data_IF_148376850776
#
_entry.id   IF_148376850776
#
_cell.length_a   1.000
_cell.length_b   1.000
_cell.length_c   1.000
_cell.angle_alpha   90.00
_cell.angle_beta   90.00
_cell.angle_gamma   90.00
#
_symmetry.space_group_name_H-M   'P 1'
#
loop_
_entity.id
_entity.type
_entity.pdbx_description
1 polymer ?
#
# COMPACT_ATOMS: atom_id res chain seq x y z
N UNK A 1 -9.69 7.30 -21.31
CA UNK A 1 -10.30 6.35 -22.28
C UNK A 1 -11.60 5.80 -21.79
N UNK A 2 -11.91 5.25 -20.90
CA UNK A 2 -13.12 5.04 -20.58
C UNK A 2 -14.26 5.85 -20.70
N UNK A 3 -13.75 7.35 -19.93
CA UNK A 3 -14.85 8.21 -20.11
C UNK A 3 -15.15 9.12 -21.64
N UNK A 4 -14.30 9.04 -22.20
CA UNK A 4 -14.69 8.97 -23.88
C UNK A 4 -15.48 8.16 -24.16
N UNK A 5 -15.01 6.56 -24.15
CA UNK A 5 -16.01 5.58 -24.08
C UNK A 5 -17.68 5.59 -23.98
N UNK A 6 -17.93 5.88 -22.62
CA UNK A 6 -18.78 6.41 -21.93
C UNK A 6 -19.45 7.45 -22.74
N UNK A 7 -18.98 8.42 -22.66
CA UNK A 7 -20.10 9.64 -23.52
C UNK A 7 -20.44 8.92 -24.91
N UNK A 8 -19.35 8.11 -25.85
CA UNK A 8 -19.67 7.97 -27.09
C UNK A 8 -20.94 7.08 -26.71
N UNK A 9 -21.07 5.61 -26.11
CA UNK A 9 -21.68 5.04 -26.06
C UNK A 9 -23.59 5.45 -25.55
N UNK A 10 -23.44 6.47 -24.57
CA UNK A 10 -24.54 7.28 -24.59
C UNK A 10 -25.07 8.24 -25.86
N UNK A 11 -24.39 8.66 -26.35
CA UNK A 11 -24.99 9.48 -27.42
C UNK A 11 -25.28 8.20 -29.00
N UNK A 12 -25.19 7.64 -28.59
CA UNK A 12 -25.45 5.69 -29.99
C UNK A 12 -26.60 5.48 -28.91
N UNK A 13 -26.87 5.52 -27.59
CA UNK A 13 -28.22 5.20 -26.87
C UNK A 13 -29.40 5.92 -27.46
N UNK A 14 -28.90 7.28 -27.47
CA UNK A 14 -29.74 8.65 -27.77
C UNK A 14 -30.21 8.88 -29.09
N UNK A 15 -29.65 8.45 -29.99
CA UNK A 15 -29.52 7.95 -31.38
C UNK A 15 -30.65 7.03 -31.76
N UNK A 16 -30.15 5.91 -31.57
CA UNK A 16 -30.92 4.86 -31.13
C UNK A 16 -32.61 4.83 -30.81
N UNK A 17 -32.87 5.38 -29.36
CA UNK A 17 -33.86 5.71 -29.22
C UNK A 17 -34.57 6.95 -29.95
N UNK A 18 -34.30 7.58 -30.60
CA UNK A 18 -35.09 8.47 -31.69
C UNK A 18 -35.36 7.58 -33.05
N UNK A 19 -34.57 6.51 -33.24
CA UNK A 19 -35.01 6.26 -34.42
C UNK A 19 -35.34 4.49 -34.84
N UNK A 20 -35.71 4.12 -33.57
CA UNK A 20 -36.38 2.32 -33.92
C UNK A 20 -37.20 2.62 -33.22
N UNK A 21 -37.82 1.02 -32.94
CA UNK A 21 -38.71 0.01 -31.79
C UNK A 21 -38.06 -0.16 -30.84
N UNK A 22 -38.83 -0.13 -30.09
CA UNK A 22 -38.66 0.02 -27.94
C UNK A 22 -37.57 -1.28 -27.73
N UNK A 23 -38.00 -2.86 -28.95
CA UNK A 23 -37.25 -3.73 -28.73
C UNK A 23 -35.54 -3.85 -29.16
N UNK A 24 -34.95 -2.91 -30.02
CA UNK A 24 -34.15 -2.73 -30.59
C UNK A 24 -33.15 -2.00 -29.43
N UNK A 25 -33.97 -0.69 -28.90
CA UNK A 25 -33.53 -0.09 -27.39
C UNK A 25 -33.17 -1.12 -26.30
N UNK A 26 -33.89 -1.57 -25.92
CA UNK A 26 -33.69 -2.85 -25.13
C UNK A 26 -32.62 -3.49 -25.23
N UNK A 27 -32.17 -4.43 -26.63
CA UNK A 27 -31.22 -4.65 -26.72
C UNK A 27 -29.77 -3.71 -26.79
N UNK A 28 -30.04 -2.91 -27.10
CA UNK A 28 -28.29 -1.65 -26.96
C UNK A 28 -28.25 -1.85 -25.55
N UNK A 29 -28.89 -1.33 -24.68
CA UNK A 29 -28.88 -1.52 -23.22
C UNK A 29 -27.93 -2.70 -23.01
N UNK A 30 -28.79 -3.75 -22.94
CA UNK A 30 -28.54 -5.30 -22.21
C UNK A 30 -27.00 -5.38 -22.76
N UNK A 31 -26.72 -4.83 -24.35
CA UNK A 31 -25.35 -5.33 -24.87
C UNK A 31 -24.23 -4.18 -24.18
N UNK A 32 -24.93 -3.15 -23.89
CA UNK A 32 -23.75 -2.60 -23.29
C UNK A 32 -23.45 -2.48 -21.90
N UNK A 33 -24.51 -3.15 -20.63
CA UNK A 33 -24.26 -3.49 -19.92
C UNK A 33 -23.73 -4.67 -19.77
N UNK A 34 -23.68 -5.66 -20.49
CA UNK A 34 -22.87 -6.39 -20.85
C UNK A 34 -21.27 -6.68 -20.84
N UNK A 35 -21.31 -5.19 -22.01
CA UNK A 35 -19.96 -4.76 -22.00
C UNK A 35 -18.63 -4.20 -20.82
N UNK A 36 -20.25 -3.68 -20.04
CA UNK A 36 -19.43 -3.05 -19.01
C UNK A 36 -18.96 -4.01 -17.85
N UNK A 37 -19.93 -5.18 -17.69
CA UNK A 37 -20.31 -6.47 -16.87
C UNK A 37 -18.70 -6.73 -17.25
N UNK A 38 -18.49 -7.14 -18.66
CA UNK A 38 -17.37 -7.49 -18.56
C UNK A 38 -16.01 -6.96 -18.61
N UNK A 39 -15.86 -5.46 -18.95
CA UNK A 39 -14.79 -4.63 -18.38
C UNK A 39 -14.44 -4.61 -16.97
N UNK A 40 -15.67 -4.47 -16.03
CA UNK A 40 -15.42 -4.61 -14.33
C UNK A 40 -14.83 -6.22 -14.25
N UNK A 41 -15.09 -7.19 -14.80
CA UNK A 41 -14.61 -8.45 -14.14
C UNK A 41 -13.12 -8.51 -14.43
N UNK A 42 -13.14 -8.03 -15.82
CA UNK A 42 -11.38 -8.04 -16.31
C UNK A 42 -11.02 -7.10 -15.61
N UNK A 43 -11.06 -5.53 -15.21
CA UNK A 43 -10.25 -4.68 -14.48
C UNK A 43 -10.40 -5.41 -13.08
N UNK A 44 -11.27 -6.31 -12.20
CA UNK A 44 -11.54 -6.06 -11.06
C UNK A 44 -9.93 -7.67 -10.46
N UNK A 45 -10.10 -8.67 -11.68
CA UNK A 45 -9.47 -9.63 -11.65
C UNK A 45 -7.91 -9.11 -11.80
N UNK A 46 -7.50 -7.78 -12.57
CA UNK A 46 -6.07 -7.48 -12.79
C UNK A 46 -5.56 -6.82 -11.62
N UNK A 47 -6.74 -6.06 -10.82
CA UNK A 47 -6.04 -5.40 -9.54
C UNK A 47 -5.94 -6.42 -8.52
N UNK A 48 -6.39 -7.73 -8.65
CA UNK A 48 -6.42 -8.32 -7.48
C UNK A 48 -5.52 -9.06 -7.93
N UNK A 49 -4.66 -9.74 -8.84
CA UNK A 49 -3.72 -10.48 -8.98
C UNK A 49 -2.50 -9.43 -9.22
N UNK A 50 -2.92 -8.33 -9.42
CA UNK A 50 -1.28 -6.91 -9.12
C UNK A 50 -1.23 -6.85 -7.66
N UNK A 51 -2.00 -6.58 -6.54
CA UNK A 51 -2.27 -6.54 -5.46
C UNK A 51 -2.10 -7.88 -4.55
N UNK A 52 -2.07 -9.03 -5.10
CA UNK A 52 -1.66 -10.36 -4.56
C UNK A 52 -0.02 -10.57 -5.02
N UNK A 53 0.38 -10.23 -6.49
CA UNK A 53 1.70 -10.18 -6.33
C UNK A 53 2.61 -9.23 -5.69
N UNK A 54 2.28 -8.25 -5.15
CA UNK A 54 2.84 -6.95 -4.41
C UNK A 54 2.82 -7.09 -2.75
N UNK A 55 1.69 -8.06 -2.32
CA UNK A 55 1.70 -8.32 -1.12
C UNK A 55 2.55 -10.19 -0.96
N UNK A 56 2.44 -10.70 -1.65
CA UNK A 56 3.42 -11.63 -1.82
C UNK A 56 5.03 -11.61 -1.55
N UNK A 57 5.33 -10.61 -2.49
CA UNK A 57 6.42 -9.96 -2.46
C UNK A 57 7.22 -9.35 -1.15
N UNK A 58 6.02 -8.82 -0.44
CA UNK A 58 6.12 -8.08 1.01
C UNK A 58 6.73 -9.64 1.95
N UNK A 59 6.11 -10.69 2.11
CA UNK A 59 6.25 -11.86 3.39
C UNK A 59 7.64 -11.99 3.33
N UNK A 60 7.64 -11.95 1.83
CA UNK A 60 9.54 -12.56 1.94
C UNK A 60 10.82 -11.68 2.43
N UNK A 61 10.31 -10.36 1.55
CA UNK A 61 11.09 -9.69 2.04
C UNK A 61 11.71 -8.92 3.68
N UNK A 62 10.33 -8.69 4.15
CA UNK A 62 10.35 -9.02 5.87
C UNK A 62 11.05 -9.91 6.37
N UNK A 63 11.00 -11.73 5.83
CA UNK A 63 11.90 -12.41 6.25
C UNK A 63 13.18 -12.49 6.07
N UNK A 64 13.13 -12.06 4.98
CA UNK A 64 15.11 -12.12 4.42
C UNK A 64 15.35 -11.00 5.58
N UNK A 65 14.88 -9.74 5.78
CA UNK A 65 15.49 -8.29 6.72
C UNK A 65 15.61 -8.70 8.14
N UNK A 66 14.20 -9.62 8.88
CA UNK A 66 14.54 -10.07 10.07
C UNK A 66 15.93 -11.20 10.08
N UNK A 67 15.91 -11.97 9.16
CA UNK A 67 17.10 -13.09 8.94
C UNK A 67 18.39 -12.34 9.24
N UNK A 68 18.63 -11.45 8.15
CA UNK A 68 19.96 -10.59 7.98
C UNK A 68 19.87 -10.29 9.22
N UNK A 69 18.99 -8.95 9.86
CA UNK A 69 19.55 -8.50 11.23
C UNK A 69 19.88 -9.26 12.54
N UNK A 70 19.46 -10.71 12.01
CA UNK A 70 19.02 -11.66 13.38
C UNK A 70 20.59 -11.82 13.44
N UNK A 71 21.17 -12.25 12.27
CA UNK A 71 22.23 -12.80 11.43
C UNK A 71 23.51 -11.48 12.18
N UNK A 72 23.36 -10.21 11.77
CA UNK A 72 23.96 -9.26 12.23
C UNK A 72 24.19 -8.74 13.36
N UNK A 73 23.09 -9.32 14.01
CA UNK A 73 23.58 -8.59 15.44
C UNK A 73 24.12 -10.06 16.37
N UNK A 74 23.80 -10.78 16.24
CA UNK A 74 24.28 -11.98 16.81
C UNK A 74 26.13 -12.06 16.04
N UNK A 75 26.33 -11.65 15.08
CA UNK A 75 27.64 -11.96 14.58
C UNK A 75 28.20 -11.03 15.46
N UNK A 76 27.82 -9.64 15.54
CA UNK A 76 28.06 -8.55 16.45
C UNK A 76 28.46 -8.85 17.95
N UNK A 77 28.42 -9.11 18.81
CA UNK A 77 28.68 -10.30 19.82
C UNK A 77 29.32 -11.14 19.87
N UNK A 78 29.73 -11.73 18.90
CA UNK A 78 30.91 -12.41 18.52
C UNK A 78 32.48 -11.97 18.37
N UNK A 79 32.60 -10.63 17.72
CA UNK A 79 33.15 -9.93 16.62
C UNK A 79 33.46 -8.86 17.28
N UNK A 80 34.20 -8.61 18.89
CA UNK A 80 34.95 -7.73 19.10
C UNK A 80 35.98 -7.58 18.44
N UNK A 81 36.89 -8.74 18.25
CA UNK A 81 38.22 -9.16 17.11
C UNK A 81 38.62 -9.24 15.58
N UNK A 82 37.21 -9.25 14.52
CA UNK A 82 37.36 -9.38 13.33
C UNK A 82 36.45 -7.87 12.84
N UNK A 83 37.29 -6.92 12.50
CA UNK A 83 36.72 -5.43 11.56
C UNK A 83 35.81 -4.96 10.71
N UNK A 84 35.14 -4.13 11.14
CA UNK A 84 34.82 -3.07 9.72
C UNK A 84 34.30 -3.82 8.49
N UNK A 85 34.86 -4.45 7.99
CA UNK A 85 34.54 -4.86 6.04
C UNK A 85 33.01 -5.48 6.10
N UNK A 86 32.79 -6.23 7.54
CA UNK A 86 31.44 -7.20 7.01
C UNK A 86 30.45 -6.62 7.32
N UNK A 87 30.65 -5.26 8.65
CA UNK A 87 29.81 -4.32 8.81
C UNK A 87 29.36 -3.41 7.39
N UNK A 88 30.05 -2.87 7.01
CA UNK A 88 29.78 -2.65 5.22
C UNK A 88 29.19 -3.35 5.17
N UNK A 89 29.38 -4.56 4.57
CA UNK A 89 28.42 -5.55 3.25
C UNK A 89 27.08 -5.48 4.33
N UNK A 90 26.87 -5.51 5.37
CA UNK A 90 25.32 -5.67 5.89
C UNK A 90 24.70 -4.10 6.19
N UNK A 91 25.23 -2.97 5.96
CA UNK A 91 24.47 -1.70 5.60
C UNK A 91 24.51 -1.97 4.00
N UNK A 92 25.09 -2.34 3.38
CA UNK A 92 25.19 -2.08 2.38
C UNK A 92 23.44 -2.72 1.13
N UNK A 93 23.58 -4.40 2.04
CA UNK A 93 23.05 -5.16 1.83
C UNK A 93 21.04 -4.27 2.24
N UNK A 94 20.89 -3.69 3.08
CA UNK A 94 20.21 -2.73 4.36
C UNK A 94 19.76 -1.59 3.28
N UNK A 95 20.43 -0.74 2.54
CA UNK A 95 20.43 -0.09 2.27
C UNK A 95 19.54 -0.53 0.60
N UNK A 96 20.16 -1.25 0.40
CA UNK A 96 19.54 -2.09 -0.80
C UNK A 96 18.37 -2.41 -0.92
N UNK A 97 17.22 -2.85 -0.03
CA UNK A 97 16.31 -3.00 0.50
C UNK A 97 15.25 -1.84 0.10
N UNK A 98 14.60 -2.05 -0.68
CA UNK A 98 13.16 -0.43 -0.72
C UNK A 98 12.28 -0.25 0.14
N UNK A 99 13.30 -0.68 1.58
CA UNK A 99 11.97 -0.45 2.84
C UNK A 99 13.35 0.44 4.11
N UNK A 100 12.29 1.63 4.60
CA UNK A 100 12.48 2.59 5.17
C UNK A 100 13.23 1.88 6.37
N UNK A 101 14.13 1.31 7.29
CA UNK A 101 14.43 0.84 8.35
C UNK A 101 15.17 1.52 9.37
N UNK A 102 14.28 1.73 10.62
CA UNK A 102 14.96 2.07 11.69
C UNK A 102 15.22 0.91 13.16
N UNK A 103 16.65 1.10 13.63
CA UNK A 103 16.72 0.31 15.21
C UNK A 103 16.34 0.90 15.76
N UNK A 104 15.54 1.14 17.02
CA UNK A 104 15.38 1.92 18.07
C UNK A 104 15.67 0.93 19.68
N UNK A 105 16.18 1.37 20.46
CA UNK A 105 15.92 1.03 22.11
C UNK A 105 14.63 1.22 22.37
N UNK A 106 14.34 0.71 23.74
CA UNK A 106 12.95 0.59 24.26
C UNK A 106 12.49 1.65 25.05
N UNK A 107 13.42 2.90 24.65
CA UNK A 107 12.90 4.49 24.99
C UNK A 107 13.21 5.29 23.61
N UNK A 108 12.83 4.84 22.42
CA UNK A 108 12.71 5.22 21.36
C UNK A 108 14.48 5.56 20.91
N UNK A 109 15.43 5.86 21.46
CA UNK A 109 16.33 6.73 20.79
C UNK A 109 17.35 5.25 19.54
N UNK A 110 17.44 6.38 18.45
CA UNK A 110 17.81 5.70 17.24
C UNK A 110 19.48 5.13 17.37
N UNK A 111 19.04 4.00 17.19
CA UNK A 111 20.41 2.77 17.27
C UNK A 111 21.13 3.05 15.79
N UNK A 112 20.26 3.01 14.93
CA UNK A 112 20.63 2.60 13.79
C UNK A 112 19.20 3.07 12.69
N UNK A 113 19.51 3.69 11.41
CA UNK A 113 18.87 4.10 10.18
C UNK A 113 19.72 3.77 8.71
N UNK A 114 18.77 3.37 8.15
CA UNK A 114 19.63 2.88 6.72
C UNK A 114 19.12 4.31 5.63
N UNK A 115 19.73 4.38 4.94
CA UNK A 115 19.60 5.57 3.57
C UNK A 115 18.48 6.20 3.72
N UNK A 116 17.54 5.16 2.75
CA UNK A 116 15.78 5.16 2.50
C UNK A 116 15.54 5.61 3.57
N UNK A 117 15.57 5.44 4.35
CA UNK A 117 14.94 6.01 5.81
C UNK A 117 15.35 7.58 6.40
N UNK A 118 16.60 7.53 6.07
CA UNK A 118 16.36 9.64 6.15
C UNK A 118 16.14 10.19 4.90
N UNK A 119 16.30 9.34 3.97
CA UNK A 119 15.22 10.33 2.47
C UNK A 119 14.08 10.59 2.68
N UNK A 120 13.21 9.43 2.82
CA UNK A 120 11.61 9.38 3.59
C UNK A 120 11.25 10.07 4.38
N UNK A 121 12.27 9.96 5.59
CA UNK A 121 11.59 11.10 6.96
C UNK A 121 12.39 11.93 6.82
N UNK A 122 13.34 12.84 6.47
CA UNK A 122 14.09 13.54 6.48
C UNK A 122 14.70 14.05 8.29
N UNK A 123 14.71 12.61 8.34
CA UNK A 123 15.59 12.67 10.08
C UNK A 123 16.94 13.12 10.19
N UNK A 124 17.80 13.59 9.35
CA UNK A 124 19.23 13.55 9.73
C UNK A 124 19.47 13.26 11.04
N UNK A 125 19.13 14.67 11.89
CA UNK A 125 19.80 14.89 13.01
C UNK A 125 18.80 14.79 14.41
N UNK A 126 17.37 13.48 14.13
CA UNK A 126 17.01 12.92 15.37
C UNK A 126 17.55 11.91 15.97
N UNK A 127 17.53 12.19 17.63
CA UNK A 127 18.24 11.22 18.10
C UNK A 127 17.54 9.86 18.88
N UNK A 128 16.23 10.41 18.28
CA UNK A 128 14.96 9.73 19.24
C UNK A 128 13.45 9.50 17.88
N UNK A 129 13.27 8.65 17.56
CA UNK A 129 12.18 8.60 16.24
C UNK A 129 10.69 8.99 16.83
N UNK A 130 10.46 9.29 18.28
CA UNK A 130 9.07 9.67 18.98
C UNK A 130 9.14 11.11 18.69
N UNK A 131 10.11 11.90 18.89
CA UNK A 131 10.65 13.17 18.70
C UNK A 131 10.92 13.64 17.57
N UNK A 132 11.27 12.72 16.31
CA UNK A 132 11.70 12.69 15.07
C UNK A 132 10.18 12.71 13.96
N UNK A 133 9.89 12.00 14.61
CA UNK A 133 8.18 11.47 13.42
C UNK A 133 7.27 12.45 13.67
N UNK A 134 7.03 12.97 15.73
CA UNK A 134 5.91 13.47 16.10
C UNK A 134 4.43 13.15 15.52
N UNK A 135 4.31 11.85 15.32
CA UNK A 135 3.14 11.21 15.38
C UNK A 135 2.67 10.33 16.39
N UNK A 136 1.44 10.64 16.56
CA UNK A 136 0.74 10.07 18.03
C UNK A 136 0.03 8.56 17.45
N UNK A 137 -0.54 8.21 16.37
CA UNK A 137 -0.77 6.98 15.86
C UNK A 137 0.17 5.86 15.81
N UNK A 138 1.13 6.61 15.49
CA UNK A 138 2.60 5.47 15.31
C UNK A 138 3.04 5.51 16.66
N UNK A 139 3.29 6.48 17.66
CA UNK A 139 3.87 6.14 18.59
C UNK A 139 2.96 5.11 19.52
N UNK A 140 1.52 5.64 19.45
CA UNK A 140 1.17 4.44 20.44
C UNK A 140 0.76 3.22 20.02
N UNK A 141 0.98 2.86 18.63
CA UNK A 141 1.07 1.69 17.77
C UNK A 141 2.43 0.91 18.32
N UNK A 142 3.56 1.89 18.16
CA UNK A 142 4.63 1.42 18.82
C UNK A 142 4.99 0.57 19.99
N UNK A 143 4.44 1.85 20.98
CA UNK A 143 4.10 1.79 22.40
C UNK A 143 3.75 0.63 22.92
N UNK A 144 2.84 -0.30 22.58
CA UNK A 144 2.31 -1.52 22.39
C UNK A 144 3.07 -2.45 22.14
N UNK A 145 4.03 -2.39 21.18
CA UNK A 145 4.95 -3.66 20.44
C UNK A 145 6.06 -3.50 21.46
N UNK A 146 6.20 -2.30 21.70
CA UNK A 146 7.65 -2.08 22.70
C UNK A 146 7.70 -2.65 24.23
N UNK A 147 6.18 -2.71 25.02
CA UNK A 147 5.46 -2.71 25.94
C UNK A 147 5.87 -4.31 26.30
N UNK A 148 5.41 -4.78 25.31
CA UNK A 148 4.95 -6.38 24.66
C UNK A 148 5.70 -6.78 24.16
N UNK A 149 7.16 -6.44 23.84
CA UNK A 149 8.20 -7.53 23.30
C UNK A 149 7.58 -8.04 21.78
N UNK A 150 6.72 -7.62 21.71
CA UNK A 150 5.81 -8.53 20.43
C UNK A 150 6.03 -8.09 18.80
N UNK A 151 5.99 -8.54 18.20
CA UNK A 151 5.95 -7.92 16.06
C UNK A 151 4.47 -7.59 16.39
N UNK A 152 4.32 -6.24 15.76
CA UNK A 152 3.28 -5.74 15.43
C UNK A 152 3.33 -5.22 13.81
N UNK A 153 2.13 -5.59 13.08
CA UNK A 153 1.76 -4.74 11.54
C UNK A 153 0.78 -3.83 11.79
N UNK A 154 0.72 -3.02 11.24
CA UNK A 154 -0.50 -1.69 11.12
C UNK A 154 0.15 -1.29 10.03
N UNK A 155 -1.06 -0.07 9.33
CA UNK A 155 -1.14 0.62 8.34
C UNK A 155 -0.94 1.95 9.09
N UNK A 156 -0.06 2.88 8.12
CA UNK A 156 0.06 4.00 8.78
C UNK A 156 0.06 5.24 7.74
N UNK A 157 -0.69 6.38 7.76
CA UNK A 157 -0.93 7.31 7.21
C UNK A 157 -0.07 8.61 7.42
N UNK A 158 0.82 8.89 6.98
CA UNK A 158 1.30 10.24 7.17
C UNK A 158 1.04 11.51 6.56
N UNK A 159 0.21 12.45 7.13
CA UNK A 159 -0.09 13.44 6.18
C UNK A 159 0.75 14.14 5.90
N UNK A 160 1.58 14.61 6.29
CA UNK A 160 2.64 15.78 5.66
C UNK A 160 3.81 15.34 5.74
N UNK A 161 4.85 15.52 4.84
CA UNK A 161 4.20 17.07 3.72
C UNK A 161 3.25 16.22 2.76
N UNK A 162 3.36 15.51 2.24
CA UNK A 162 2.21 14.37 1.17
C UNK A 162 1.55 13.24 1.90
N UNK A 163 0.18 13.08 1.53
CA UNK A 163 -0.45 12.26 2.17
C UNK A 163 0.30 10.34 1.39
N UNK A 164 1.15 10.30 2.07
CA UNK A 164 2.01 8.72 2.22
C UNK A 164 1.40 7.41 2.85
N UNK A 165 1.27 6.21 2.84
CA UNK A 165 0.80 5.26 3.25
C UNK A 165 1.20 4.00 3.34
N UNK A 166 1.68 3.43 4.66
CA UNK A 166 2.90 2.64 5.23
C UNK A 166 2.60 1.63 5.61
N UNK A 167 2.70 0.43 5.00
CA UNK A 167 2.95 -0.77 6.24
C UNK A 167 3.92 -0.97 7.10
N UNK A 168 3.60 -0.64 8.62
CA UNK A 168 4.63 -0.61 9.65
C UNK A 168 4.85 -1.75 9.83
N UNK A 169 6.29 -2.75 10.16
CA UNK A 169 6.02 -3.99 10.77
C UNK A 169 7.63 -3.58 12.03
N UNK A 170 6.89 -3.74 13.05
CA UNK A 170 7.67 -3.71 14.30
C UNK A 170 8.36 -5.11 15.15
N UNK A 171 9.41 -5.21 15.38
CA UNK A 171 9.70 -6.92 15.56
C UNK A 171 10.92 -5.93 17.09
N UNK A 172 10.70 -7.27 18.10
CA UNK A 172 11.93 -7.01 18.79
C UNK A 172 13.22 -7.86 18.15
N UNK A 173 14.48 -7.45 18.40
CA UNK A 173 15.94 -8.09 18.13
C UNK A 173 16.75 -7.85 19.26
N UNK A 174 17.20 -9.10 19.67
CA UNK A 174 17.65 -9.10 21.28
C UNK A 174 16.99 -7.89 22.01
N UNK A 175 18.43 -6.79 22.54
CA UNK A 175 17.77 -5.57 23.37
C UNK A 175 17.72 -4.39 22.15
N UNK A 176 17.38 -4.76 21.33
CA UNK A 176 16.83 -3.36 20.25
C UNK A 176 15.20 -4.07 19.94
N UNK A 177 14.74 -2.84 18.94
CA UNK A 177 13.51 -3.26 18.06
C UNK A 177 13.70 -2.55 16.99
N UNK A 178 13.44 -3.16 15.96
CA UNK A 178 13.36 -3.09 14.50
C UNK A 178 12.25 -2.40 14.04
N UNK A 179 11.86 -1.46 13.49
CA UNK A 179 10.41 -0.85 12.96
C UNK A 179 11.32 -0.92 10.92
N UNK A 180 9.87 -1.19 10.29
CA UNK A 180 10.32 -1.41 9.25
C UNK A 180 8.96 -0.61 8.37
N UNK A 181 9.38 0.39 7.77
CA UNK A 181 8.31 0.94 6.97
C UNK A 181 8.35 1.19 5.33
N UNK A 182 7.42 0.55 4.89
CA UNK A 182 7.11 0.08 3.70
C UNK A 182 5.93 1.17 2.87
N UNK A 183 6.33 1.64 1.69
CA UNK A 183 5.36 2.36 1.60
C UNK A 183 4.33 1.77 0.30
N UNK A 184 3.19 1.97 0.66
CA UNK A 184 1.79 1.20 0.03
C UNK A 184 1.22 2.17 -0.51
N UNK A 185 1.69 3.77 -0.94
CA UNK A 185 0.78 4.68 -1.60
C UNK A 185 0.23 4.17 -2.82
N UNK A 186 1.07 3.49 -3.37
CA UNK A 186 0.55 3.43 -5.15
C UNK A 186 -0.89 2.09 -4.48
N UNK A 187 -0.49 1.28 -3.90
CA UNK A 187 -1.63 0.07 -3.57
C UNK A 187 -2.69 1.05 -3.26
N UNK A 188 -2.70 1.87 -2.24
CA UNK A 188 -3.63 2.62 -1.65
C UNK A 188 -4.83 3.52 -2.40
N UNK A 189 -3.40 3.92 -3.31
CA UNK A 189 -4.19 4.59 -5.10
C UNK A 189 -5.33 3.51 -6.12
N UNK A 190 -4.20 2.39 -6.10
CA UNK A 190 -5.50 1.57 -6.69
C UNK A 190 -6.63 1.11 -6.30
N UNK A 191 -6.59 0.92 -4.76
CA UNK A 191 -7.43 0.73 -3.91
C UNK A 191 -8.92 1.63 -4.19
N UNK A 192 -8.33 3.17 -3.83
CA UNK A 192 -9.49 4.17 -3.57
C UNK A 192 -10.01 4.02 -5.63
N UNK A 193 -9.22 3.89 -6.38
CA UNK A 193 -9.40 4.06 -7.97
C UNK A 193 -10.42 3.01 -8.37
N UNK A 194 -10.22 1.84 -7.47
CA UNK A 194 -11.15 0.72 -7.78
C UNK A 194 -12.29 0.86 -6.68
N UNK A 195 -12.58 1.19 -5.73
CA UNK A 195 -13.61 1.96 -5.06
C UNK A 195 -14.61 2.69 -5.63
N UNK A 196 -13.70 3.71 -6.19
CA UNK A 196 -14.55 4.74 -7.30
C UNK A 196 -14.69 4.44 -8.48
N UNK A 197 -14.32 3.64 -9.04
CA UNK A 197 -14.74 2.86 -10.01
C UNK A 197 -16.07 1.99 -10.10
N UNK A 198 -16.32 1.48 -8.88
CA UNK A 198 -16.90 0.55 -8.20
C UNK A 198 -18.77 1.35 -8.10
N UNK A 199 -18.33 2.46 -7.85
CA UNK A 199 -19.06 3.53 -7.18
C UNK A 199 -19.66 4.13 -8.10
N UNK A 200 -18.71 4.11 -9.72
CA UNK A 200 -19.33 4.80 -10.87
C UNK A 200 -20.24 3.80 -11.68
N UNK A 201 -19.52 3.09 -12.00
CA UNK A 201 -20.16 2.08 -12.47
C UNK A 201 -21.50 1.51 -12.01
N UNK A 202 -21.69 1.31 -10.56
CA UNK A 202 -23.01 1.57 -10.20
C UNK A 202 -24.35 2.60 -9.71
N UNK A 203 -23.75 3.40 -10.04
CA UNK A 203 -24.56 4.54 -10.57
C UNK A 203 -24.94 4.95 -11.78
N UNK A 204 -24.10 4.30 -12.73
CA UNK A 204 -24.21 4.30 -14.47
C UNK A 204 -25.17 3.40 -14.66
N UNK A 205 -25.14 1.83 -13.81
CA UNK A 205 -26.29 1.13 -14.14
C UNK A 205 -27.59 1.48 -13.24
N UNK A 206 -26.95 2.26 -12.51
CA UNK A 206 -28.64 2.58 -11.88
C UNK A 206 -30.09 3.36 -12.41
N UNK A 207 -29.11 4.21 -13.11
CA UNK A 207 -30.10 4.99 -14.31
C UNK A 207 -31.04 3.77 -15.48
N UNK A 208 -30.24 3.45 -16.13
CA UNK A 208 -31.09 2.48 -17.06
C UNK A 208 -31.83 1.63 -16.63
N UNK A 209 -31.21 0.87 -15.68
CA UNK A 209 -32.62 -0.04 -14.51
C UNK A 209 -33.98 0.77 -14.42
N UNK A 210 -33.74 1.58 -13.98
CA UNK A 210 -34.44 2.88 -13.41
C UNK A 210 -35.86 2.42 -14.37
N UNK A 211 -35.05 3.43 -15.99
CA UNK A 211 -35.60 4.29 -16.69
C UNK A 211 -36.32 2.42 -17.05
N UNK A 212 -35.83 1.76 -17.38
CA UNK A 212 -36.74 0.33 -17.41
C UNK A 212 -37.87 -0.39 -16.73
N UNK A 213 -37.80 -0.19 -15.40
CA UNK A 213 -38.56 -0.25 -14.36
C UNK A 213 -39.88 0.58 -14.59
N UNK A 214 -39.64 1.70 -14.86
CA UNK A 214 -40.61 3.13 -15.28
C UNK A 214 -41.38 2.70 -16.51
N UNK A 215 -40.96 1.82 -17.07
CA UNK A 215 -41.62 1.73 -18.65
C UNK A 215 -42.80 0.36 -18.34
N UNK A 216 -42.87 -0.27 -17.45
CA UNK A 216 -43.42 -1.72 -17.32
C UNK A 216 -44.20 -1.31 -16.03
#
# INVERSE_FOLDING_TARGET
MLFVFSIAVLSLNLFLFFSTSINIFLISIISQSLVYFISYYFFESYLEKKTFDLRKSDNMLFTKVRNILEETLLDKERRIEVGDKQSLEYQDILNSLDLSIVIIDYDYNIIFVNNIFKETFNLENADNLKIGLRDLSLSENLSNALKTKSKKNFEWNRLIPNDRYYDVTGFPINDFFCVAFKDITAIKNLEMVRTDFVANVSHELRTPLMAIKGSL
#
